data_IF_361844109866
#
_entry.id   IF_361844109866
#
_cell.length_a   1.000
_cell.length_b   1.000
_cell.length_c   1.000
_cell.angle_alpha   90.00
_cell.angle_beta   90.00
_cell.angle_gamma   90.00
#
_symmetry.space_group_name_H-M   'P 1'
#
loop_
_entity.id
_entity.type
_entity.pdbx_description
1 polymer ?
#
# COMPACT_ATOMS: atom_id res chain seq x y z
N UNK A 1 0.84 16.06 27.61
CA UNK A 1 0.65 17.31 26.33
C UNK A 1 1.10 16.36 25.25
N UNK A 2 2.56 15.32 25.33
CA UNK A 2 3.09 14.87 23.79
C UNK A 2 2.21 13.70 23.74
N UNK A 3 1.60 13.12 24.31
CA UNK A 3 0.52 11.86 23.83
C UNK A 3 -0.47 12.41 23.50
N UNK A 4 -0.86 13.61 23.68
CA UNK A 4 -2.05 13.82 22.66
C UNK A 4 -2.20 15.22 21.89
N UNK A 5 -0.59 15.45 21.41
CA UNK A 5 -0.30 15.82 19.88
C UNK A 5 0.08 14.31 19.23
N UNK A 6 1.05 13.26 19.64
CA UNK A 6 0.79 12.44 18.66
C UNK A 6 -0.27 11.75 18.23
N UNK A 7 -1.08 11.50 19.52
CA UNK A 7 -2.98 10.72 18.81
C UNK A 7 -3.63 11.97 17.74
N UNK A 8 -3.30 12.84 18.39
CA UNK A 8 -4.12 13.95 17.12
C UNK A 8 -3.58 14.10 15.89
N UNK A 9 -2.23 13.30 15.74
CA UNK A 9 -1.50 13.11 14.66
C UNK A 9 -2.07 12.18 13.87
N UNK A 10 -1.93 10.82 14.76
CA UNK A 10 -2.39 9.57 14.14
C UNK A 10 -3.69 9.82 13.77
N UNK A 11 -4.71 10.47 14.60
CA UNK A 11 -5.96 10.59 13.81
C UNK A 11 -6.06 11.51 12.79
N UNK A 12 -5.49 12.01 12.34
CA UNK A 12 -4.91 12.91 10.87
C UNK A 12 -4.62 11.85 9.80
N UNK A 13 -3.55 11.43 10.45
CA UNK A 13 -3.61 10.60 9.15
C UNK A 13 -3.94 8.81 8.44
N UNK A 14 -4.80 8.61 9.95
CA UNK A 14 -6.04 7.44 9.27
C UNK A 14 -6.83 8.24 8.72
N UNK A 15 -7.33 9.40 9.08
CA UNK A 15 -8.38 9.91 7.81
C UNK A 15 -7.69 10.33 6.55
N UNK A 16 -6.41 10.70 6.34
CA UNK A 16 -6.13 10.83 4.99
C UNK A 16 -5.74 9.60 4.31
N UNK A 17 -5.46 8.51 5.03
CA UNK A 17 -4.97 7.09 4.30
C UNK A 17 -6.37 6.25 3.88
N UNK A 18 -7.25 6.49 4.58
CA UNK A 18 -8.57 5.76 4.62
C UNK A 18 -9.00 7.04 3.15
N UNK A 19 -9.15 8.37 3.25
CA UNK A 19 -9.57 8.97 1.69
C UNK A 19 -8.60 8.81 0.23
N UNK A 20 -7.22 8.43 0.57
CA UNK A 20 -6.49 8.10 -0.16
C UNK A 20 -6.76 6.85 -0.76
N UNK A 21 -6.93 6.03 -0.17
CA UNK A 21 -7.56 4.54 -0.17
C UNK A 21 -9.13 3.98 -0.22
N UNK A 22 -9.47 5.52 -0.85
CA UNK A 22 -10.90 5.41 -1.09
C UNK A 22 -12.04 3.83 -0.09
N UNK A 23 -11.44 4.17 1.17
CA UNK A 23 -12.26 2.91 2.38
C UNK A 23 -13.38 3.69 2.77
N UNK A 24 -13.19 5.05 2.64
CA UNK A 24 -14.85 5.63 3.58
C UNK A 24 -15.96 4.96 3.99
N UNK A 25 -16.30 4.62 2.61
CA UNK A 25 -17.48 3.10 3.27
C UNK A 25 -17.37 2.53 3.68
N UNK A 26 -16.64 2.10 3.70
CA UNK A 26 -16.19 0.43 4.78
C UNK A 26 -15.30 0.71 5.94
N UNK A 27 -15.51 1.62 6.92
CA UNK A 27 -14.87 2.04 7.76
C UNK A 27 -15.65 1.35 8.90
N UNK A 28 -17.24 1.17 8.71
CA UNK A 28 -17.41 -0.06 9.87
C UNK A 28 -17.76 -1.09 9.28
N UNK A 29 -16.63 -1.55 8.12
CA UNK A 29 -17.32 -2.98 7.67
C UNK A 29 -16.16 -3.55 8.60
N UNK A 30 -16.28 -5.32 9.04
CA UNK A 30 -15.39 -6.25 9.15
C UNK A 30 -14.78 -7.11 8.33
N UNK A 31 -13.52 -7.24 8.44
CA UNK A 31 -12.49 -7.94 7.62
C UNK A 31 -13.14 -9.05 6.68
N UNK A 32 -13.99 -9.67 6.74
CA UNK A 32 -15.07 -11.11 6.24
C UNK A 32 -15.77 -10.13 5.16
N UNK A 33 -16.48 -8.91 4.98
CA UNK A 33 -17.04 -8.00 4.52
C UNK A 33 -16.68 -7.29 3.49
N UNK A 34 -15.23 -7.30 3.57
CA UNK A 34 -14.42 -6.80 1.94
C UNK A 34 -14.24 -7.31 1.31
N UNK A 35 -13.91 -6.97 -0.02
CA UNK A 35 -13.66 -7.51 -1.11
C UNK A 35 -12.10 -7.94 -1.09
N UNK A 36 -11.76 -8.76 -1.91
CA UNK A 36 -10.15 -9.22 -1.77
C UNK A 36 -9.34 -7.58 -2.12
N UNK A 37 -9.66 -6.90 -2.86
CA UNK A 37 -8.80 -5.48 -3.45
C UNK A 37 -9.11 -4.33 -2.05
N UNK A 38 -10.16 -4.47 -1.33
CA UNK A 38 -10.45 -3.75 -0.80
C UNK A 38 -9.51 -4.14 0.84
N UNK A 39 -9.42 -5.61 1.07
CA UNK A 39 -8.25 -6.39 1.77
C UNK A 39 -7.14 -5.43 1.62
N UNK A 40 -6.40 -6.01 0.58
CA UNK A 40 -5.41 -5.40 -0.02
C UNK A 40 -5.44 -3.88 0.50
N UNK A 41 -6.17 -3.30 0.33
CA UNK A 41 -6.11 -1.40 0.66
C UNK A 41 -5.97 -1.31 1.92
N UNK A 42 -6.83 -1.81 2.79
CA UNK A 42 -6.05 -1.76 3.90
C UNK A 42 -4.91 -2.35 4.90
N UNK A 43 -4.51 -3.48 3.92
CA UNK A 43 -3.25 -3.47 4.75
C UNK A 43 -2.34 -2.57 4.25
N UNK A 44 -2.35 -2.15 2.58
CA UNK A 44 -1.25 -0.73 2.58
C UNK A 44 -1.42 0.68 3.13
N UNK A 45 -2.97 0.56 3.85
CA UNK A 45 -2.90 1.31 4.80
C UNK A 45 -2.21 1.77 6.05
N UNK A 46 -2.23 0.29 6.40
CA UNK A 46 -2.04 -0.57 7.75
C UNK A 46 -0.11 -0.29 7.87
N UNK A 47 0.28 -0.61 6.48
CA UNK A 47 1.80 -0.40 6.40
C UNK A 47 2.44 1.23 6.27
N UNK A 48 1.73 1.98 5.95
CA UNK A 48 1.63 3.50 5.92
C UNK A 48 1.37 3.87 7.46
N UNK A 49 0.48 3.64 8.21
CA UNK A 49 -0.01 4.56 9.39
C UNK A 49 1.17 5.13 10.49
N UNK A 50 2.32 4.29 10.66
CA UNK A 50 3.24 5.13 11.23
C UNK A 50 4.65 5.31 10.44
N UNK A 51 3.82 6.13 9.86
CA UNK A 51 4.73 7.00 8.62
C UNK A 51 6.40 6.16 8.32
N UNK A 52 6.60 4.97 8.03
CA UNK A 52 8.08 4.52 7.35
C UNK A 52 8.70 5.20 6.40
N UNK A 53 10.22 5.23 6.54
CA UNK A 53 10.81 5.56 5.25
C UNK A 53 10.21 4.63 4.32
N UNK A 54 10.69 3.34 4.39
CA UNK A 54 10.40 2.56 3.43
C UNK A 54 9.38 1.36 3.66
N UNK A 55 8.73 0.83 2.34
CA UNK A 55 7.77 0.17 2.19
C UNK A 55 8.50 -1.07 1.58
N UNK A 56 8.12 -2.34 2.19
CA UNK A 56 8.71 -3.58 1.47
C UNK A 56 7.18 -4.61 1.09
N UNK A 57 7.09 -4.85 0.26
CA UNK A 57 5.95 -5.67 -0.64
C UNK A 57 6.22 -6.49 -1.32
N UNK A 58 5.95 -7.33 -1.22
CA UNK A 58 6.27 -9.05 -1.96
C UNK A 58 4.74 -9.25 -2.20
N UNK A 59 4.64 -9.48 -3.62
CA UNK A 59 3.65 -10.21 -4.62
C UNK A 59 2.38 -9.52 -3.76
N UNK A 60 2.25 -7.71 -4.01
CA UNK A 60 1.26 -7.25 -3.67
C UNK A 60 -0.45 -7.43 -4.27
N UNK A 61 -0.30 -7.51 -5.37
CA UNK A 61 -1.79 -8.07 -6.15
C UNK A 61 -1.56 -9.51 -6.38
N UNK A 62 -1.26 -10.37 -6.13
CA UNK A 62 -0.88 -11.85 -6.48
C UNK A 62 -2.03 -12.74 -6.35
N UNK A 63 -2.69 -12.23 -5.22
CA UNK A 63 -4.06 -13.39 -5.49
C UNK A 63 -5.38 -12.03 -6.37
N UNK A 64 -5.26 -11.38 -6.74
CA UNK A 64 -6.34 -10.24 -7.55
C UNK A 64 -6.40 -10.50 -8.71
N UNK A 65 -7.85 -10.60 -9.44
CA UNK A 65 -7.45 -9.97 -10.59
C UNK A 65 -6.90 -8.89 -11.21
N UNK A 66 -7.45 -8.75 -12.57
CA UNK A 66 -6.03 -7.78 -13.27
C UNK A 66 -6.67 -6.55 -12.81
N UNK A 67 -8.16 -6.14 -13.55
CA UNK A 67 -8.66 -4.92 -13.20
C UNK A 67 -8.21 -4.52 -11.32
N UNK A 68 -8.46 -5.57 -10.55
CA UNK A 68 -8.72 -4.51 -9.20
C UNK A 68 -7.59 -4.66 -8.56
N UNK A 69 -6.23 -5.65 -9.51
CA UNK A 69 -4.85 -5.18 -8.78
C UNK A 69 -4.58 -3.62 -9.90
N UNK A 70 -4.83 -3.26 -10.89
CA UNK A 70 -4.59 -2.04 -11.45
C UNK A 70 -4.74 -0.76 -10.15
N UNK A 71 -6.25 -0.89 -10.00
CA UNK A 71 -6.93 0.09 -9.05
C UNK A 71 -5.91 -0.39 -7.52
N UNK A 72 -5.27 -1.40 -7.01
CA UNK A 72 -4.70 -1.74 -5.85
C UNK A 72 -3.65 -0.96 -6.20
N UNK A 73 -2.62 -1.13 -7.12
CA UNK A 73 -1.89 -0.84 -7.44
C UNK A 73 -1.30 0.89 -7.56
N UNK A 74 -2.31 1.15 -8.27
CA UNK A 74 -2.46 3.15 -8.49
C UNK A 74 -2.65 3.62 -7.06
N UNK A 75 -3.53 2.90 -6.01
CA UNK A 75 -3.26 3.41 -4.78
C UNK A 75 -2.49 3.56 -4.14
N UNK A 76 -1.40 2.22 -4.09
CA UNK A 76 -0.51 2.13 -3.83
C UNK A 76 0.61 2.71 -3.75
N UNK A 77 0.52 3.07 -5.16
CA UNK A 77 1.66 4.29 -5.99
C UNK A 77 1.24 6.01 -5.32
N UNK A 78 0.22 6.22 -5.68
CA UNK A 78 -0.24 7.32 -4.82
C UNK A 78 0.03 7.44 -3.58
N UNK A 79 -0.63 7.02 -2.58
CA UNK A 79 -0.06 6.99 -1.29
C UNK A 79 1.39 6.92 -1.32
N UNK A 80 2.51 6.43 -1.73
CA UNK A 80 4.07 6.21 -1.81
C UNK A 80 3.97 8.12 -2.34
N UNK A 81 3.95 8.26 -3.29
CA UNK A 81 4.32 9.55 -3.98
C UNK A 81 3.90 10.87 -2.90
N UNK A 82 2.63 10.52 -2.38
CA UNK A 82 1.96 11.52 -1.42
C UNK A 82 2.29 11.61 -0.28
N UNK A 83 3.24 10.57 0.66
CA UNK A 83 3.76 10.50 1.25
C UNK A 83 5.36 10.34 1.29
N UNK A 84 6.13 10.63 0.25
CA UNK A 84 7.00 10.85 0.07
C UNK A 84 8.01 10.03 0.54
N UNK A 85 7.30 8.34 0.31
CA UNK A 85 8.22 7.43 0.67
C UNK A 85 8.97 6.94 -0.39
N UNK A 86 9.35 5.79 0.14
CA UNK A 86 10.33 4.25 -1.21
C UNK A 86 9.52 3.31 -0.76
N UNK A 87 9.88 2.58 -1.87
CA UNK A 87 9.27 0.90 -1.81
C UNK A 87 10.64 -0.41 -2.61
N UNK A 88 10.44 -0.53 -1.91
CA UNK A 88 10.91 -2.05 -2.35
C UNK A 88 10.04 -2.94 -2.71
N UNK A 89 9.53 -3.83 -4.09
CA UNK A 89 8.26 -4.38 -3.96
C UNK A 89 9.03 -5.58 -5.33
N UNK A 90 8.81 -6.68 -4.17
CA UNK A 90 9.06 -7.93 -5.43
C UNK A 90 7.71 -8.65 -5.87
N UNK A 91 8.07 -9.25 -7.44
CA UNK A 91 7.28 -9.22 -8.08
C UNK A 91 7.45 -10.53 -9.23
N UNK A 92 6.72 -11.28 -9.54
CA UNK A 92 6.93 -12.02 -10.83
C UNK A 92 6.29 -11.47 -12.15
N UNK A 93 5.13 -10.45 -11.78
CA UNK A 93 4.56 -9.92 -12.73
C UNK A 93 5.70 -8.43 -13.79
N UNK A 94 6.12 -8.70 -14.93
CA UNK A 94 6.54 -7.52 -15.53
C UNK A 94 5.36 -6.45 -15.54
N UNK A 95 4.08 -6.02 -15.39
CA UNK A 95 3.24 -5.01 -15.51
C UNK A 95 3.31 -4.26 -14.04
N UNK A 96 3.52 -5.39 -13.14
CA UNK A 96 3.65 -4.53 -11.68
C UNK A 96 4.87 -3.94 -11.43
N UNK A 97 6.17 -4.95 -12.37
CA UNK A 97 7.38 -4.42 -11.99
C UNK A 97 7.59 -3.11 -12.52
N UNK A 98 6.75 -2.38 -13.46
CA UNK A 98 6.68 -1.30 -14.92
C UNK A 98 6.10 -0.04 -13.86
N UNK A 99 5.89 -0.34 -12.47
CA UNK A 99 5.56 0.99 -11.79
C UNK A 99 6.50 1.70 -10.88
N UNK A 100 7.51 0.56 -10.88
CA UNK A 100 9.03 1.18 -10.45
C UNK A 100 9.89 1.68 -11.43
N UNK A 101 10.82 2.60 -10.65
CA UNK A 101 11.60 3.53 -11.19
C UNK A 101 12.91 2.54 -11.42
N UNK A 102 13.09 1.93 -11.09
CA UNK A 102 14.39 0.66 -11.13
C UNK A 102 14.13 -0.37 -11.04
N UNK A 103 14.69 -1.40 -12.02
CA UNK A 103 14.45 -2.82 -11.76
C UNK A 103 15.69 -3.40 -12.19
N UNK A 104 15.49 -4.79 -11.41
CA UNK A 104 16.84 -5.15 -11.00
C UNK A 104 15.98 -7.25 -11.01
N UNK A 105 16.85 -8.09 -11.87
CA UNK A 105 16.50 -9.44 -11.96
C UNK A 105 17.00 -10.26 -11.28
N UNK A 106 16.44 -11.12 -10.25
CA UNK A 106 16.97 -11.64 -9.38
C UNK A 106 17.48 -13.42 -10.10
N UNK A 107 18.22 -13.34 -10.86
CA UNK A 107 18.78 -14.89 -11.18
C UNK A 107 19.93 -15.46 -10.42
N UNK A 108 19.56 -16.66 -9.98
CA UNK A 108 20.60 -17.31 -9.00
C UNK A 108 20.85 -17.10 -8.04
N UNK A 109 19.65 -15.94 -7.69
CA UNK A 109 20.26 -15.57 -5.73
C UNK A 109 21.18 -13.94 -5.87
N UNK A 110 21.22 -13.65 -6.97
CA UNK A 110 22.09 -12.15 -7.93
C UNK A 110 20.86 -11.78 -8.48
N UNK A 111 21.34 -9.92 -7.76
CA UNK A 111 20.47 -9.16 -8.30
C UNK A 111 20.97 -8.44 -9.77
N UNK A 112 20.74 -8.66 -11.03
CA UNK A 112 21.15 -7.59 -12.59
C UNK A 112 19.99 -6.79 -12.70
#
# INVERSE_FOLDING_TARGET
RYIAVSWARDVYKRQELIDIMDLGCRINHKPHELSGGEKQRVAIARSLVNSPALILADEPTGNLDEDTSKHVLNYLFQAIHNFSKSIILVTHSKYVANYCNKKYDLINGILV
#
